data_IF_778873265693
#
_entry.id   IF_778873265693
#
_cell.length_a   1.000
_cell.length_b   1.000
_cell.length_c   1.000
_cell.angle_alpha   90.00
_cell.angle_beta   90.00
_cell.angle_gamma   90.00
#
_symmetry.space_group_name_H-M   'P 1'
#
loop_
_entity.id
_entity.type
_entity.pdbx_description
1 polymer ?
#
# COMPACT_ATOMS: atom_id res chain seq x y z
N UNK A 1 -20.02 -7.08 -19.83
CA UNK A 1 -18.61 -7.71 -19.24
C UNK A 1 -18.30 -7.30 -18.21
N UNK A 2 -17.74 -8.54 -17.45
CA UNK A 2 -17.30 -8.42 -16.34
C UNK A 2 -16.51 -7.18 -15.73
N UNK A 3 -16.81 -6.54 -15.28
CA UNK A 3 -15.70 -4.97 -14.76
C UNK A 3 -15.25 -5.71 -13.27
N UNK A 4 -13.87 -6.16 -13.69
CA UNK A 4 -13.52 -6.69 -12.23
C UNK A 4 -13.24 -5.54 -11.29
N UNK A 5 -13.35 -5.51 -10.33
CA UNK A 5 -13.21 -4.62 -9.31
C UNK A 5 -11.71 -3.97 -9.34
N UNK A 6 -11.44 -2.77 -8.68
CA UNK A 6 -9.84 -2.33 -8.72
C UNK A 6 -9.19 -3.50 -7.85
N UNK A 7 -9.74 -4.04 -6.93
CA UNK A 7 -8.46 -4.78 -5.54
C UNK A 7 -8.77 -6.50 -5.46
N UNK A 8 -8.78 -6.85 -7.31
CA UNK A 8 -9.02 -8.15 -7.10
C UNK A 8 -7.87 -8.47 -7.65
N UNK A 9 -7.03 -9.45 -7.69
CA UNK A 9 -5.78 -9.68 -8.52
C UNK A 9 -6.12 -10.83 -9.87
N UNK A 10 -5.17 -11.15 -10.84
CA UNK A 10 -5.58 -11.14 -12.05
C UNK A 10 -5.67 -12.81 -11.71
N UNK A 11 -4.63 -13.09 -10.91
CA UNK A 11 -4.31 -14.14 -10.43
C UNK A 11 -4.69 -14.80 -8.98
N UNK A 12 -6.02 -14.20 -8.64
CA UNK A 12 -6.82 -14.35 -7.20
C UNK A 12 -6.92 -16.00 -7.28
N UNK A 13 -7.56 -16.40 -7.56
CA UNK A 13 -7.44 -17.73 -7.13
C UNK A 13 -6.06 -18.90 -7.06
N UNK A 14 -4.97 -17.83 -7.38
CA UNK A 14 -3.74 -18.72 -6.89
C UNK A 14 -3.09 -17.88 -5.72
N UNK A 15 -3.81 -17.13 -5.18
CA UNK A 15 -2.73 -16.42 -3.98
C UNK A 15 -3.38 -17.04 -2.57
N UNK A 16 -2.14 -17.03 -2.25
CA UNK A 16 -2.47 -18.62 -0.74
C UNK A 16 -3.45 -17.84 0.34
N UNK A 17 -3.98 -18.07 0.72
CA UNK A 17 -4.77 -17.87 2.29
C UNK A 17 -3.91 -17.41 3.27
N UNK A 18 -3.88 -16.95 4.43
CA UNK A 18 -5.26 -15.42 3.81
C UNK A 18 -4.90 -14.42 3.42
N UNK A 19 -3.57 -14.43 2.40
CA UNK A 19 -2.93 -13.14 1.72
C UNK A 19 -4.22 -12.91 0.38
N UNK A 20 -4.95 -13.76 0.20
CA UNK A 20 -5.95 -13.88 -1.05
C UNK A 20 -7.27 -12.73 -0.80
N UNK A 21 -7.36 -12.62 0.77
CA UNK A 21 -8.43 -11.58 1.31
C UNK A 21 -7.72 -10.30 2.26
N UNK A 22 -6.67 -10.53 2.46
CA UNK A 22 -6.10 -9.61 3.50
C UNK A 22 -5.28 -8.31 2.27
N UNK A 23 -4.52 -9.19 1.58
CA UNK A 23 -4.03 -7.73 0.75
C UNK A 23 -5.41 -6.84 -0.12
N UNK A 24 -6.17 -7.62 -0.56
CA UNK A 24 -7.56 -6.62 -0.99
C UNK A 24 -8.05 -5.81 0.14
N UNK A 25 -8.13 -6.37 1.20
CA UNK A 25 -8.50 -5.04 2.73
C UNK A 25 -8.18 -4.23 2.74
N UNK A 26 -6.56 -4.58 2.88
CA UNK A 26 -5.43 -3.67 3.30
C UNK A 26 -6.08 -2.55 1.78
N UNK A 27 -5.85 -2.56 0.72
CA UNK A 27 -5.58 -1.76 -0.24
C UNK A 27 -6.59 -0.68 -0.25
N UNK A 28 -7.94 -1.67 0.13
CA UNK A 28 -9.28 -0.71 -0.12
C UNK A 28 -9.12 0.40 1.45
N UNK A 29 -9.01 -0.42 2.86
CA UNK A 29 -8.57 0.59 3.98
C UNK A 29 -7.53 1.79 3.44
N UNK A 30 -6.88 0.79 3.05
CA UNK A 30 -5.11 2.41 2.55
C UNK A 30 -5.64 3.22 1.44
N UNK A 31 -6.74 3.35 0.46
CA UNK A 31 -7.10 3.88 -0.34
C UNK A 31 -8.67 4.83 0.17
N UNK A 32 -9.20 4.48 1.41
CA UNK A 32 -10.12 4.72 1.51
C UNK A 32 -9.77 6.23 2.56
N UNK A 33 -10.11 7.50 1.95
CA UNK A 33 -9.88 8.72 2.83
C UNK A 33 -10.64 8.98 4.40
N UNK A 34 -11.46 8.09 4.48
CA UNK A 34 -12.16 8.27 6.01
C UNK A 34 -12.04 7.17 6.51
N UNK A 35 -10.78 6.37 6.43
CA UNK A 35 -10.16 5.18 6.84
C UNK A 35 -10.41 5.08 8.37
N UNK A 36 -10.56 4.04 8.77
CA UNK A 36 -10.61 4.15 10.75
C UNK A 36 -9.21 3.60 11.07
N UNK A 37 -8.45 4.13 10.45
CA UNK A 37 -6.81 2.77 9.75
C UNK A 37 -7.06 1.38 10.22
N UNK A 38 -7.60 0.38 9.45
CA UNK A 38 -7.92 -0.71 9.63
C UNK A 38 -6.59 -1.27 8.61
N UNK A 39 -6.18 -0.70 7.70
CA UNK A 39 -4.99 -0.89 7.05
C UNK A 39 -3.74 -1.02 7.83
N UNK A 40 -3.34 -0.76 8.92
CA UNK A 40 -2.72 -0.73 10.41
C UNK A 40 -2.25 -2.17 10.75
N UNK A 41 -3.68 -3.06 10.61
CA UNK A 41 -4.12 -4.10 10.63
C UNK A 41 -3.09 -5.43 10.06
N UNK A 42 -2.50 -5.13 8.68
CA UNK A 42 -1.39 -5.60 7.93
C UNK A 42 -0.40 -5.54 8.60
N UNK A 43 0.04 -4.78 9.21
CA UNK A 43 1.52 -4.57 9.89
C UNK A 43 1.52 -4.98 11.01
N UNK A 44 3.05 -5.94 11.81
CA UNK A 44 3.31 -6.06 12.89
C UNK A 44 3.71 -4.86 13.52
N UNK A 45 3.72 -4.89 14.98
CA UNK A 45 3.73 -3.50 15.90
C UNK A 45 5.17 -2.84 15.20
N UNK A 46 5.89 -3.94 14.99
CA UNK A 46 7.16 -2.92 14.86
C UNK A 46 7.44 -3.77 13.28
N UNK A 47 6.69 -3.63 12.50
CA UNK A 47 6.72 -3.69 10.90
C UNK A 47 6.92 -2.18 9.96
N UNK A 48 7.61 -2.27 9.10
CA UNK A 48 8.41 -1.68 8.78
C UNK A 48 7.89 -1.14 7.37
N UNK A 49 7.55 0.12 6.58
CA UNK A 49 6.82 0.48 5.52
C UNK A 49 8.41 1.10 4.61
N UNK A 50 8.78 1.02 3.66
CA UNK A 50 9.76 1.83 3.01
C UNK A 50 9.54 2.45 2.03
N UNK A 51 9.17 3.33 1.83
CA UNK A 51 8.50 4.53 0.53
C UNK A 51 9.80 5.31 0.51
N UNK A 52 10.40 5.61 -0.43
CA UNK A 52 11.84 6.00 -0.40
C UNK A 52 12.81 6.37 1.32
N UNK A 53 12.08 6.17 2.09
CA UNK A 53 12.50 6.54 3.26
C UNK A 53 12.10 5.36 4.01
N UNK A 54 12.50 4.79 5.12
CA UNK A 54 11.45 3.43 6.14
C UNK A 54 11.43 4.37 7.09
N UNK A 55 10.02 3.80 7.56
CA UNK A 55 9.08 3.76 8.56
C UNK A 55 8.89 2.91 9.44
N UNK A 56 8.99 3.29 10.47
CA UNK A 56 8.82 2.12 11.96
C UNK A 56 7.66 1.62 12.59
N UNK A 57 6.85 0.89 13.01
CA UNK A 57 6.02 0.93 14.13
C UNK A 57 4.24 1.50 12.98
N UNK A 58 3.34 0.99 13.81
CA UNK A 58 2.27 1.42 13.66
C UNK A 58 1.70 2.75 13.14
N UNK A 59 2.06 3.27 14.60
CA UNK A 59 1.98 4.30 14.95
C UNK A 59 2.69 5.47 13.68
N UNK A 60 3.75 4.94 13.54
CA UNK A 60 4.69 6.36 12.44
C UNK A 60 4.24 5.70 11.07
N UNK A 61 3.53 4.62 10.53
CA UNK A 61 3.21 4.24 9.16
C UNK A 61 2.13 5.39 9.28
N UNK A 62 0.93 5.33 10.60
CA UNK A 62 -0.39 5.73 10.50
C UNK A 62 0.17 7.64 10.17
N UNK A 63 0.98 8.30 10.71
CA UNK A 63 1.38 9.40 10.68
C UNK A 63 1.86 9.75 9.35
N UNK A 64 2.92 9.09 8.77
CA UNK A 64 3.38 8.84 7.63
C UNK A 64 2.22 9.29 6.44
N UNK A 65 1.44 8.46 6.67
CA UNK A 65 0.11 8.43 5.86
C UNK A 65 -0.94 9.65 6.09
N UNK A 66 -1.11 9.98 7.41
CA UNK A 66 -2.06 11.45 7.66
C UNK A 66 -1.17 12.32 7.07
N UNK A 67 0.09 12.45 6.71
CA UNK A 67 1.05 13.71 6.39
C UNK A 67 0.99 13.65 4.69
N UNK A 68 1.03 12.47 4.16
CA UNK A 68 1.29 12.26 2.73
C UNK A 68 -0.21 12.51 2.25
N UNK A 69 -0.87 11.54 2.70
CA UNK A 69 -3.09 11.53 1.88
C UNK A 69 -3.28 11.80 3.28
N UNK A 70 -3.91 12.76 2.91
CA UNK A 70 -5.35 13.29 4.03
C UNK A 70 -6.46 14.54 3.08
N UNK A 71 -7.36 14.40 3.11
CA UNK A 71 -8.63 14.69 2.06
C UNK A 71 -8.16 16.42 2.85
N UNK A 72 -7.14 16.78 3.47
CA UNK A 72 -7.24 18.60 4.04
C UNK A 72 -5.60 18.75 4.64
N UNK A 73 -5.02 18.03 5.07
CA UNK A 73 -3.70 17.96 5.54
C UNK A 73 -2.38 17.95 4.62
N UNK A 74 -2.98 16.79 3.82
CA UNK A 74 -1.48 16.33 3.13
C UNK A 74 -1.87 16.68 1.70
N UNK A 75 -1.13 16.82 1.02
CA UNK A 75 -0.58 17.05 -0.69
C UNK A 75 -1.32 16.33 -1.72
N UNK A 76 -1.80 14.97 -0.86
CA UNK A 76 -2.56 13.65 -1.66
C UNK A 76 -4.02 13.64 -1.02
N UNK A 77 -5.28 14.00 -1.77
CA UNK A 77 -6.29 14.15 -1.13
C UNK A 77 -7.01 13.43 -1.61
N UNK A 78 -6.40 12.42 -2.71
CA UNK A 78 -7.70 11.14 -2.68
C UNK A 78 -6.76 10.22 -3.69
N UNK A 79 -6.55 8.85 -3.66
CA UNK A 79 -6.12 8.07 -4.36
C UNK A 79 -6.40 6.64 -4.72
N UNK A 80 -6.24 5.57 -5.48
CA UNK A 80 -7.05 4.26 -5.56
C UNK A 80 -5.61 3.52 -6.32
N UNK A 81 -5.62 2.63 -5.98
CA UNK A 81 -4.70 1.35 -6.55
C UNK A 81 -5.88 0.84 -7.25
N UNK A 82 -4.90 0.24 -8.32
CA UNK A 82 -5.70 -1.09 -9.38
C UNK A 82 -4.24 -2.13 -9.18
N UNK A 83 -4.91 -3.58 -8.68
CA UNK A 83 -4.32 -4.77 -8.63
C UNK A 83 -4.54 -5.48 -9.62
N UNK A 84 -3.26 -5.70 -10.20
CA UNK A 84 -2.43 -6.78 -11.33
C UNK A 84 -2.46 -7.88 -11.01
N UNK A 85 -0.99 -8.13 -10.55
CA UNK A 85 -0.92 -9.54 -9.87
C UNK A 85 -0.11 -9.68 -9.03
N UNK A 86 -0.12 -10.86 -8.49
CA UNK A 86 0.34 -11.14 -6.68
C UNK A 86 1.48 -12.22 -7.11
N UNK A 87 2.57 -12.57 -6.57
CA UNK A 87 3.78 -13.31 -6.71
C UNK A 87 4.10 -13.95 -5.47
N UNK A 88 4.51 -15.39 -5.66
CA UNK A 88 5.09 -15.62 -4.11
C UNK A 88 6.25 -15.99 -4.91
N UNK A 89 6.89 -15.89 -3.93
CA UNK A 89 8.97 -16.17 -4.14
C UNK A 89 9.23 -17.23 -3.81
N UNK A 90 10.04 -17.94 -4.76
CA UNK A 90 10.37 -18.92 -4.33
C UNK A 90 11.55 -19.32 -3.33
N UNK A 91 11.28 -20.46 -2.39
CA UNK A 91 12.02 -20.44 -1.27
C UNK A 91 11.62 -18.64 0.20
N UNK A 92 10.34 -18.42 -0.30
CA UNK A 92 9.63 -17.08 0.44
C UNK A 92 9.04 -17.90 1.62
N UNK A 93 8.38 -19.33 1.31
CA UNK A 93 7.61 -19.82 2.06
C UNK A 93 8.02 -20.31 2.89
N UNK A 94 8.41 -19.68 4.34
CA UNK A 94 8.34 -21.10 5.54
C UNK A 94 7.74 -21.18 6.53
N UNK A 95 8.27 -22.24 7.35
CA UNK A 95 7.13 -22.34 8.51
C UNK A 95 6.84 -20.94 9.04
N UNK A 96 5.66 -20.28 9.33
CA UNK A 96 5.07 -18.77 10.08
C UNK A 96 5.95 -17.80 8.94
N UNK A 97 6.62 -17.76 7.62
CA UNK A 97 7.11 -16.55 6.93
C UNK A 97 6.87 -16.87 5.80
N UNK A 98 6.45 -16.13 5.07
CA UNK A 98 5.65 -15.52 3.85
C UNK A 98 6.07 -14.49 3.27
N UNK A 99 7.10 -14.57 1.97
CA UNK A 99 7.54 -13.34 0.91
C UNK A 99 6.76 -13.49 -0.23
N UNK A 100 6.47 -11.97 -0.77
CA UNK A 100 5.57 -11.68 -1.73
C UNK A 100 5.97 -10.39 -2.59
N UNK A 101 5.71 -10.52 -4.04
CA UNK A 101 5.65 -9.35 -4.70
C UNK A 101 4.22 -9.34 -5.26
N UNK A 102 4.20 -7.86 -5.62
CA UNK A 102 2.61 -7.20 -5.85
C UNK A 102 2.80 -6.65 -6.70
N UNK A 103 2.02 -6.33 -8.16
CA UNK A 103 1.95 -5.42 -9.04
C UNK A 103 0.76 -5.12 -9.16
N UNK A 104 0.90 -3.19 -9.26
CA UNK A 104 -0.64 -2.66 -9.80
C UNK A 104 -0.24 -1.67 -10.49
N UNK A 105 -1.32 -0.56 -10.43
CA UNK A 105 -1.19 0.94 -10.92
C UNK A 105 -1.80 1.53 -9.52
N UNK A 106 -1.45 2.56 -9.44
CA UNK A 106 -2.22 3.87 -8.87
C UNK A 106 -2.47 5.29 -9.62
N UNK A 107 -3.15 5.86 -8.94
CA UNK A 107 -3.32 7.15 -9.30
C UNK A 107 -3.48 8.02 -8.36
N UNK A 108 -2.89 9.25 -7.82
CA UNK A 108 -2.84 9.99 -7.09
C UNK A 108 -3.57 11.39 -7.44
N UNK A 109 -4.52 12.03 -6.59
CA UNK A 109 -4.68 13.36 -6.65
C UNK A 109 -4.54 14.39 -6.11
N UNK A 110 -3.92 15.18 -6.07
CA UNK A 110 -3.65 16.25 -5.25
C UNK A 110 -4.23 16.98 -5.14
N UNK A 111 -4.31 18.34 -3.93
CA UNK A 111 -5.28 19.13 -3.75
C UNK A 111 -5.61 20.15 -4.63
N UNK A 112 -4.86 20.64 -5.47
CA UNK A 112 -4.94 21.68 -6.47
C UNK A 112 -5.44 20.52 -7.64
N UNK A 113 -6.02 19.67 -7.51
CA UNK A 113 -6.88 18.59 -8.61
C UNK A 113 -5.76 18.26 -9.31
N UNK A 114 -5.16 17.98 -9.56
CA UNK A 114 -3.81 17.36 -10.43
C UNK A 114 -3.78 15.63 -10.28
N UNK A 115 -4.33 15.11 -11.46
CA UNK A 115 -4.00 13.90 -10.76
C UNK A 115 -2.85 13.06 -11.50
N UNK A 116 -1.91 12.39 -11.08
CA UNK A 116 -0.93 11.62 -11.03
C UNK A 116 -1.41 9.82 -11.19
N UNK A 117 -0.35 9.35 -12.31
CA UNK A 117 -0.88 8.01 -12.49
C UNK A 117 0.77 7.18 -12.56
N UNK A 118 0.76 6.05 -11.95
CA UNK A 118 2.28 5.04 -11.90
C UNK A 118 1.44 4.24 -11.59
N UNK A 119 2.53 3.03 -12.11
CA UNK A 119 2.89 2.18 -11.57
C UNK A 119 3.43 1.77 -10.66
N UNK A 120 3.28 0.63 -10.06
CA UNK A 120 4.21 0.37 -8.51
C UNK A 120 4.26 -1.13 -8.58
N UNK A 121 5.33 -1.70 -7.48
CA UNK A 121 5.55 -3.03 -7.31
C UNK A 121 5.83 -2.90 -6.02
N UNK A 122 5.68 -4.02 -4.94
CA UNK A 122 5.71 -4.01 -3.41
C UNK A 122 6.51 -5.27 -3.51
N UNK A 123 7.52 -5.36 -2.13
CA UNK A 123 8.02 -6.59 -1.57
C UNK A 123 7.63 -6.74 -0.08
N UNK A 124 6.78 -7.55 0.32
CA UNK A 124 6.55 -7.63 1.56
C UNK A 124 6.93 -8.76 1.58
N UNK A 125 7.32 -8.87 3.60
CA UNK A 125 8.06 -10.15 3.85
C UNK A 125 6.97 -10.47 5.35
N UNK A 126 6.26 -11.33 5.14
CA UNK A 126 4.93 -11.80 6.04
C UNK A 126 5.70 -12.39 7.25
N UNK A 127 5.34 -12.18 8.63
CA UNK A 127 5.66 -13.18 9.56
C UNK A 127 4.41 -13.68 10.40
N UNK A 128 4.10 -14.80 10.91
CA UNK A 128 3.19 -15.66 11.85
C UNK A 128 3.36 -14.83 13.41
N UNK A 129 2.51 -14.11 13.15
CA UNK A 129 2.55 -13.53 14.85
C UNK A 129 2.31 -14.46 15.76
N UNK A 130 1.72 -15.53 15.70
CA UNK A 130 1.34 -16.61 16.89
C UNK A 130 0.07 -16.46 17.16
N UNK A 131 -0.51 -17.36 17.74
CA UNK A 131 -1.92 -17.37 18.64
C UNK A 131 -3.11 -17.45 17.41
N UNK A 132 -2.68 -18.22 16.08
CA UNK A 132 -3.96 -18.50 15.24
C UNK A 132 -4.04 -17.25 14.36
N UNK A 133 -3.65 -15.84 14.54
CA UNK A 133 -3.98 -14.81 13.47
C UNK A 133 -3.62 -14.82 12.36
N UNK A 134 -3.99 -13.57 11.74
CA UNK A 134 -3.39 -13.73 10.01
C UNK A 134 -1.92 -12.92 9.86
N UNK A 135 -1.17 -13.82 9.26
CA UNK A 135 0.07 -13.38 9.06
C UNK A 135 -0.10 -11.59 8.82
N UNK A 136 1.26 -11.03 9.65
CA UNK A 136 1.79 -9.74 9.34
C UNK A 136 3.11 -9.12 9.03
N UNK A 137 2.62 -8.07 8.24
CA UNK A 137 3.78 -7.35 7.73
C UNK A 137 4.74 -7.38 8.49
N UNK A 138 6.25 -7.61 8.47
CA UNK A 138 7.14 -7.10 9.76
C UNK A 138 8.05 -6.24 8.42
N UNK A 139 8.08 -6.68 6.76
CA UNK A 139 8.80 -5.72 6.55
C UNK A 139 7.64 -5.20 4.67
N UNK A 140 7.42 -4.37 4.71
CA UNK A 140 7.10 -3.44 3.58
C UNK A 140 7.73 -2.71 2.43
N UNK A 141 8.18 -2.55 1.72
CA UNK A 141 9.14 -2.02 0.32
C UNK A 141 7.94 -1.74 -0.84
N UNK A 142 8.30 -0.43 -1.18
CA UNK A 142 6.94 0.16 -2.22
C UNK A 142 7.88 0.38 -3.25
N UNK A 143 8.76 -0.08 -4.42
CA UNK A 143 9.13 0.53 -5.73
C UNK A 143 7.51 1.58 -6.62
N UNK A 144 8.42 2.43 -6.73
CA UNK A 144 7.36 3.55 -7.37
C UNK A 144 8.57 4.67 -8.19
N UNK A 145 8.13 4.84 -9.37
CA UNK A 145 8.77 6.12 -9.38
C UNK A 145 7.78 7.63 -9.30
N UNK A 146 8.65 7.91 -8.07
CA UNK A 146 7.92 9.51 -7.60
C UNK A 146 8.40 10.61 -8.36
N UNK A 147 9.29 11.01 -8.98
CA UNK A 147 9.40 11.70 -9.58
C UNK A 147 8.29 13.04 -10.07
N UNK A 148 7.47 12.54 -11.05
CA UNK A 148 6.36 13.40 -11.60
C UNK A 148 5.86 13.80 -10.19
N UNK A 149 5.60 13.38 -9.03
CA UNK A 149 4.84 13.63 -8.17
C UNK A 149 5.28 14.27 -7.36
N UNK A 150 6.69 14.33 -6.69
CA UNK A 150 7.34 14.80 -6.39
C UNK A 150 7.64 16.41 -6.56
N UNK A 151 8.11 16.37 -8.17
CA UNK A 151 8.00 17.53 -9.25
C UNK A 151 6.25 18.09 -8.86
N UNK A 152 5.37 17.97 -8.89
CA UNK A 152 4.07 18.38 -9.26
C UNK A 152 3.44 19.22 -7.93
N UNK A 153 4.40 18.47 -6.08
CA UNK A 153 3.73 18.69 -5.18
C UNK A 153 4.40 20.12 -5.02
N UNK A 154 5.92 19.85 -5.47
CA UNK A 154 7.10 21.21 -5.58
C UNK A 154 6.07 22.76 -6.20
N UNK A 155 5.98 22.04 -7.36
CA UNK A 155 5.61 23.27 -8.16
C UNK A 155 3.98 23.74 -7.52
N UNK A 156 3.15 22.60 -7.16
CA UNK A 156 1.99 22.97 -6.02
C UNK A 156 2.30 24.03 -5.13
N UNK A 157 3.08 23.63 -4.14
CA UNK A 157 3.33 24.79 -2.85
C UNK A 157 4.56 25.70 -3.69
N UNK A 158 4.71 26.02 -4.24
CA UNK A 158 5.22 27.09 -4.59
C UNK A 158 4.33 27.99 -5.36
N UNK A 159 3.54 27.77 -6.03
CA UNK A 159 2.06 28.72 -6.55
C UNK A 159 1.19 28.99 -5.70
N UNK A 160 1.26 28.05 -4.30
CA UNK A 160 0.54 28.97 -3.00
C UNK A 160 1.27 30.06 -1.80
N UNK A 161 2.07 30.22 -2.50
CA UNK A 161 3.26 30.98 -1.86
C UNK A 161 3.16 32.52 -2.60
#
# INVERSE_FOLDING_TARGET
MNSRDNYTFANQSSIPSPLDKQLPAFFRSWDDPHSNHDYLNLFAPQGQLVYGTTTTGREAIRAFRDTMIHPTNGPIVDLEHTLKKFFVLAGGAEKGKQEVLVKGSLWYKLRNGRKIYFDFASAITFADPGDGKDLQAVFYEVFVDSHELVTAIKEMNEAEK
#
